data_IF_190225454428
#
_entry.id   IF_190225454428
#
_cell.length_a   1.000
_cell.length_b   1.000
_cell.length_c   1.000
_cell.angle_alpha   90.00
_cell.angle_beta   90.00
_cell.angle_gamma   90.00
#
_symmetry.space_group_name_H-M   'P 1'
#
loop_
_entity.id
_entity.type
_entity.pdbx_description
1 polymer ?
#
# COMPACT_ATOMS: atom_id res chain seq x y z
N UNK A 1 -14.22 15.64 14.17
CA UNK A 1 -14.90 15.91 12.88
C UNK A 1 -14.17 14.77 11.69
N UNK A 2 -13.65 14.26 11.86
CA UNK A 2 -13.17 12.78 10.68
C UNK A 2 -13.79 11.67 10.41
N UNK A 3 -14.81 11.54 11.34
CA UNK A 3 -15.50 9.93 11.17
C UNK A 3 -16.20 9.76 10.29
N UNK A 4 -16.73 10.78 9.71
CA UNK A 4 -17.73 10.40 8.30
C UNK A 4 -16.89 10.41 6.74
N UNK A 5 -15.74 9.93 6.56
CA UNK A 5 -14.48 10.48 5.63
C UNK A 5 -13.50 9.33 5.44
N UNK A 6 -13.43 8.72 4.61
CA UNK A 6 -12.14 7.91 4.45
C UNK A 6 -11.25 8.71 4.01
N UNK A 7 -9.95 8.85 4.43
CA UNK A 7 -8.80 9.70 3.91
C UNK A 7 -7.66 8.49 3.35
N UNK A 8 -7.49 8.33 1.53
CA UNK A 8 -7.03 7.23 1.34
C UNK A 8 -5.96 7.86 0.61
N UNK A 9 -4.34 7.35 0.70
CA UNK A 9 -3.21 7.72 -0.04
C UNK A 9 -2.77 6.63 -0.92
N UNK A 10 -2.45 6.84 -2.39
CA UNK A 10 -1.94 5.72 -3.01
C UNK A 10 -0.73 5.82 -3.86
N UNK A 11 0.36 4.67 -3.45
CA UNK A 11 1.69 5.16 -4.15
C UNK A 11 1.33 5.20 -5.39
N UNK A 12 1.65 5.94 -6.05
CA UNK A 12 1.65 6.33 -7.86
C UNK A 12 2.98 6.21 -8.48
N UNK A 13 3.43 5.36 -9.55
CA UNK A 13 4.02 5.11 -10.41
C UNK A 13 3.31 4.77 -12.23
N UNK A 14 4.08 5.82 -12.49
CA UNK A 14 3.50 5.94 -14.13
C UNK A 14 3.52 4.63 -15.10
N UNK A 15 4.61 3.66 -14.82
CA UNK A 15 4.23 2.69 -15.10
C UNK A 15 3.18 1.47 -15.05
N UNK A 16 2.92 1.68 -13.59
CA UNK A 16 1.78 0.97 -13.03
C UNK A 16 0.47 1.79 -13.28
N UNK A 17 0.32 2.54 -14.45
CA UNK A 17 -0.88 3.83 -14.31
C UNK A 17 -2.55 2.91 -14.50
N UNK A 18 -2.57 2.25 -14.64
CA UNK A 18 -3.50 1.18 -14.95
C UNK A 18 -4.36 0.34 -13.99
N UNK A 19 -3.36 -0.07 -12.85
CA UNK A 19 -2.78 -0.88 -11.76
C UNK A 19 -4.25 0.23 -10.77
N UNK A 20 -3.25 1.67 -10.68
CA UNK A 20 -3.57 2.47 -9.82
C UNK A 20 -4.94 2.79 -10.45
N UNK A 21 -5.22 2.72 -11.45
CA UNK A 21 -6.93 3.40 -11.89
C UNK A 21 -7.62 2.15 -11.07
N UNK A 22 -7.59 1.09 -11.43
CA UNK A 22 -8.18 -0.03 -11.20
C UNK A 22 -8.43 -0.13 -9.59
N UNK A 23 -7.32 0.04 -8.78
CA UNK A 23 -7.61 -0.11 -7.20
C UNK A 23 -8.55 1.23 -6.85
N UNK A 24 -8.14 2.48 -7.28
CA UNK A 24 -9.35 3.56 -7.16
C UNK A 24 -10.53 3.13 -7.40
N UNK A 25 -11.11 3.00 -8.12
CA UNK A 25 -12.30 2.36 -8.76
C UNK A 25 -12.62 1.35 -7.77
N UNK A 26 -12.09 0.18 -7.97
CA UNK A 26 -12.45 -0.94 -6.85
C UNK A 26 -12.33 -0.16 -5.30
N UNK A 27 -11.63 0.38 -4.74
CA UNK A 27 -12.54 1.22 -3.46
C UNK A 27 -13.77 1.88 -3.20
N UNK A 28 -13.82 2.74 -4.60
CA UNK A 28 -15.31 3.59 -4.41
C UNK A 28 -16.41 2.68 -4.84
N UNK A 29 -16.09 1.22 -5.41
CA UNK A 29 -17.60 0.15 -5.58
C UNK A 29 -17.71 -0.67 -4.08
N UNK A 30 -16.36 -0.58 -3.79
CA UNK A 30 -16.75 -1.75 -2.16
C UNK A 30 -16.29 -0.22 -1.09
N UNK A 31 -17.30 0.80 -0.86
CA UNK A 31 -17.43 1.03 0.29
C UNK A 31 -18.39 2.12 0.46
N UNK A 32 -19.11 1.78 1.61
CA UNK A 32 -20.29 2.42 2.27
C UNK A 32 -19.98 3.88 2.73
N UNK A 33 -18.47 4.22 2.93
CA UNK A 33 -18.78 5.27 3.91
C UNK A 33 -17.75 6.51 2.34
N UNK A 34 -18.74 7.71 2.53
CA UNK A 34 -17.14 8.75 1.55
C UNK A 34 -15.87 8.60 1.45
N UNK A 35 -14.73 8.19 0.46
CA UNK A 35 -13.81 8.53 0.20
C UNK A 35 -13.05 9.18 -0.55
N UNK A 36 -11.99 10.12 0.18
CA UNK A 36 -11.10 10.78 -0.83
C UNK A 36 -9.77 10.09 -0.85
N UNK A 37 -9.49 10.26 -2.22
CA UNK A 37 -8.22 9.14 -2.72
C UNK A 37 -7.29 10.19 -3.62
N UNK A 38 -6.10 10.19 -2.50
CA UNK A 38 -4.88 11.20 -3.27
C UNK A 38 -3.99 9.97 -4.00
N UNK A 39 -3.52 10.29 -4.92
CA UNK A 39 -2.42 9.42 -5.72
C UNK A 39 -1.01 10.55 -5.41
N UNK A 40 -0.25 9.53 -4.91
CA UNK A 40 1.53 10.39 -4.78
C UNK A 40 2.34 10.48 -5.85
N UNK A 41 1.96 11.56 -6.64
CA UNK A 41 2.37 11.76 -7.61
C UNK A 41 4.01 12.63 -7.37
N UNK A 42 4.72 11.53 -7.67
CA UNK A 42 6.64 12.25 -7.26
C UNK A 42 6.85 13.81 -7.75
N UNK A 43 6.58 13.94 -8.93
CA UNK A 43 6.92 15.05 -9.45
C UNK A 43 6.08 16.37 -8.60
N UNK A 44 5.08 15.95 -8.75
CA UNK A 44 4.11 17.27 -7.55
C UNK A 44 5.02 17.20 -6.35
N UNK A 45 5.23 16.27 -5.52
CA UNK A 45 5.81 16.38 -4.31
C UNK A 45 7.39 17.40 -4.36
N UNK A 46 8.21 16.74 -5.66
CA UNK A 46 9.31 17.70 -5.79
C UNK A 46 8.96 18.98 -6.43
N UNK A 47 8.30 19.37 -7.29
CA UNK A 47 7.52 20.56 -7.27
C UNK A 47 7.30 21.66 -6.32
N UNK A 48 6.81 20.95 -5.24
CA UNK A 48 6.33 21.57 -4.00
C UNK A 48 7.38 20.98 -3.14
N UNK A 49 8.78 20.87 -3.49
CA UNK A 49 9.63 20.92 -2.66
C UNK A 49 9.27 20.03 -1.04
N UNK A 50 8.17 19.30 -1.10
CA UNK A 50 7.96 18.16 -0.11
C UNK A 50 9.25 16.60 -0.20
N UNK A 51 9.28 16.23 -1.63
CA UNK A 51 10.10 15.07 -2.13
C UNK A 51 11.48 16.04 -2.87
N UNK A 52 13.06 15.64 -2.29
CA UNK A 52 13.73 16.01 -3.08
C UNK A 52 14.75 14.34 -2.87
N UNK A 53 14.45 13.60 -2.53
CA UNK A 53 15.86 12.43 -2.48
C UNK A 53 15.58 12.35 -3.43
N UNK A 54 16.86 12.17 -3.92
CA UNK A 54 17.68 11.16 -5.32
C UNK A 54 17.12 10.00 -5.33
N UNK A 55 16.81 9.11 -6.73
CA UNK A 55 16.31 8.03 -6.75
C UNK A 55 17.25 7.07 -6.08
N UNK A 56 16.92 6.02 -5.55
CA UNK A 56 18.27 4.85 -5.17
C UNK A 56 18.13 3.83 -6.09
N UNK A 57 19.26 3.31 -6.16
CA UNK A 57 19.04 2.05 -7.22
C UNK A 57 18.70 1.34 -6.67
N UNK A 58 18.09 0.89 -5.34
CA UNK A 58 17.18 -0.10 -4.93
C UNK A 58 15.74 -0.08 -4.77
N UNK A 59 15.68 1.11 -5.44
CA UNK A 59 14.22 1.96 -5.14
C UNK A 59 13.45 1.28 -6.50
N UNK A 60 12.27 0.01 -6.17
CA UNK A 60 11.44 -0.17 -7.40
C UNK A 60 10.49 0.67 -7.69
N UNK A 61 10.45 1.45 -6.80
CA UNK A 61 8.56 1.96 -7.35
C UNK A 61 9.21 3.63 -7.27
N UNK A 62 8.49 4.54 -7.70
CA UNK A 62 8.36 5.72 -7.40
C UNK A 62 8.07 6.43 -5.98
N UNK A 63 7.10 5.88 -5.88
CA UNK A 63 6.51 6.01 -4.47
C UNK A 63 7.35 5.18 -3.13
N UNK A 64 8.37 4.63 -3.17
CA UNK A 64 8.70 3.77 -2.34
C UNK A 64 8.85 4.85 -0.95
N UNK A 65 9.26 5.90 -0.96
CA UNK A 65 10.02 6.72 -0.06
C UNK A 65 8.67 7.45 0.37
N UNK A 66 7.83 8.05 -0.98
CA UNK A 66 6.83 9.80 -0.54
C UNK A 66 5.45 8.73 0.57
N UNK A 67 5.41 7.30 0.39
CA UNK A 67 4.65 6.89 1.42
C UNK A 67 4.51 7.45 2.64
N UNK A 68 5.75 7.98 3.12
CA UNK A 68 6.32 8.27 4.40
C UNK A 68 5.80 9.80 4.35
N UNK A 69 5.88 10.57 3.65
CA UNK A 69 5.51 11.78 3.81
C UNK A 69 3.49 11.80 3.91
N UNK A 70 2.84 11.31 4.29
CA UNK A 70 1.09 10.46 4.43
C UNK A 70 1.07 11.64 5.86
N UNK A 71 1.83 11.64 6.56
CA UNK A 71 1.16 12.07 7.99
C UNK A 71 1.71 13.21 7.62
N UNK A 72 2.61 14.09 7.00
CA UNK A 72 3.08 15.46 6.47
C UNK A 72 1.95 15.86 5.85
N UNK A 73 1.42 15.43 5.20
CA UNK A 73 0.50 15.89 4.05
C UNK A 73 -1.05 15.68 4.97
N UNK A 74 -1.25 15.13 5.34
CA UNK A 74 -2.61 15.48 6.50
C UNK A 74 -2.08 16.34 7.80
N UNK A 75 -1.25 17.35 7.12
CA UNK A 75 -0.40 18.46 8.27
C UNK A 75 -0.74 17.46 10.38
N UNK A 76 -0.48 16.56 10.23
CA UNK A 76 -0.37 15.88 11.48
C UNK A 76 -1.62 15.97 12.13
N UNK A 77 -2.63 15.38 11.18
CA UNK A 77 -3.81 15.35 12.16
C UNK A 77 -4.72 14.03 11.74
N UNK A 78 -5.52 13.59 12.53
CA UNK A 78 -6.76 12.69 12.16
C UNK A 78 -5.98 11.19 12.22
N UNK A 79 -6.62 10.51 10.88
CA UNK A 79 -6.12 9.31 10.45
C UNK A 79 -5.75 9.17 9.09
N UNK A 80 -5.37 8.02 7.97
CA UNK A 80 -5.02 8.22 6.58
C UNK A 80 -4.48 6.57 6.33
N UNK A 81 -5.11 6.20 5.29
CA UNK A 81 -4.64 4.99 5.08
C UNK A 81 -3.58 5.01 3.73
N UNK A 82 -2.59 4.79 3.77
CA UNK A 82 -1.63 4.51 2.51
C UNK A 82 -1.51 2.91 2.10
N UNK A 83 -1.64 3.24 0.84
CA UNK A 83 -1.60 1.37 0.47
C UNK A 83 -0.47 1.63 -1.18
N UNK A 84 0.00 0.48 -1.55
CA UNK A 84 0.54 0.66 -2.88
C UNK A 84 -0.27 0.85 -4.16
N UNK A 85 -0.31 1.08 -5.09
CA UNK A 85 -0.95 0.69 -6.57
C UNK A 85 -1.32 -0.04 -7.06
N UNK A 86 -0.64 -1.32 -7.23
CA UNK A 86 -0.46 -2.68 -7.45
C UNK A 86 -1.24 -3.86 -6.37
N UNK A 87 -2.61 -3.16 -5.77
CA UNK A 87 -3.44 -3.93 -5.46
C UNK A 87 -4.90 -3.36 -5.60
N UNK A 88 -6.05 -4.80 -5.11
CA UNK A 88 -7.28 -4.67 -5.79
C UNK A 88 -8.06 -5.09 -4.20
N UNK A 89 -9.12 -3.95 -4.24
CA UNK A 89 -9.69 -3.76 -3.29
C UNK A 89 -11.36 -4.68 -3.19
N UNK A 90 -11.66 -5.60 -2.01
CA UNK A 90 -12.48 -6.57 -2.71
C UNK A 90 -13.76 -6.97 -1.59
N UNK A 91 -13.33 -5.52 -0.86
CA UNK A 91 -14.33 -5.67 0.55
C UNK A 91 -15.02 -4.25 1.09
N UNK A 92 -15.69 -3.73 1.63
CA UNK A 92 -15.58 -2.64 2.34
C UNK A 92 -14.77 -1.93 2.99
N UNK A 93 -13.91 -1.13 2.15
CA UNK A 93 -12.53 -0.38 2.64
C UNK A 93 -12.98 0.11 4.74
N UNK A 94 -14.53 0.69 4.89
CA UNK A 94 -15.00 1.12 6.06
C UNK A 94 -14.25 0.23 6.83
N UNK A 95 -14.60 -0.94 6.63
CA UNK A 95 -13.75 -2.21 7.91
C UNK A 95 -12.50 -2.19 8.32
N UNK A 96 -11.55 -2.05 7.69
CA UNK A 96 -10.31 -1.82 7.64
C UNK A 96 -10.17 -0.03 8.50
N UNK A 97 -10.62 1.15 7.81
CA UNK A 97 -10.77 1.89 8.53
C UNK A 97 -11.40 1.87 10.05
N UNK A 98 -12.20 1.27 10.24
CA UNK A 98 -12.61 0.56 11.79
C UNK A 98 -11.77 0.45 12.61
N UNK A 99 -10.57 -0.49 12.36
CA UNK A 99 -9.66 -0.88 12.72
C UNK A 99 -8.12 0.06 13.89
N UNK A 100 -8.81 1.44 13.32
CA UNK A 100 -8.20 2.42 14.06
C UNK A 100 -7.66 1.95 15.70
N UNK A 101 -6.96 2.18 15.76
CA UNK A 101 -6.68 2.27 17.13
C UNK A 101 -5.83 3.24 17.88
N UNK A 102 -6.40 4.12 18.77
CA UNK A 102 -5.71 5.11 19.33
C UNK A 102 -4.31 5.36 19.53
N UNK A 103 -4.25 3.91 20.43
CA UNK A 103 -2.81 3.87 21.15
C UNK A 103 -1.68 3.91 20.36
N UNK A 104 -1.91 3.14 18.94
CA UNK A 104 -1.15 2.92 18.24
C UNK A 104 -0.48 4.30 17.44
N UNK A 105 0.57 4.21 17.11
CA UNK A 105 1.36 5.47 15.47
C UNK A 105 0.86 5.05 14.68
N UNK A 106 1.00 3.51 14.14
CA UNK A 106 0.40 3.42 12.80
C UNK A 106 0.20 1.89 12.71
N UNK A 107 -1.09 1.22 12.30
CA UNK A 107 -1.54 -0.51 11.95
C UNK A 107 -0.87 -0.98 10.74
N UNK A 108 -0.68 -2.19 10.38
CA UNK A 108 -0.24 -2.89 9.49
C UNK A 108 -0.31 -4.09 9.30
N UNK A 109 -0.12 -4.86 8.00
CA UNK A 109 0.10 -6.26 7.87
C UNK A 109 1.52 -6.67 8.77
N UNK A 110 1.91 -7.66 9.46
CA UNK A 110 2.92 -8.49 9.67
C UNK A 110 2.98 -9.55 9.06
N UNK A 111 3.58 -9.28 7.93
CA UNK A 111 3.83 -10.19 7.00
C UNK A 111 5.60 -11.07 7.54
N UNK A 112 5.23 -12.53 7.79
CA UNK A 112 6.26 -12.88 7.64
C UNK A 112 6.94 -13.49 6.50
N UNK A 113 7.97 -12.37 6.31
CA UNK A 113 8.51 -12.56 4.83
C UNK A 113 9.45 -13.22 4.53
N UNK A 114 9.26 -14.56 3.93
CA UNK A 114 10.67 -15.50 3.44
C UNK A 114 10.54 -15.96 1.74
N UNK A 115 10.96 -15.13 1.24
CA UNK A 115 11.28 -14.80 -0.28
C UNK A 115 11.42 -16.02 -0.99
N UNK A 116 11.00 -16.68 -1.60
CA UNK A 116 11.33 -17.81 -2.56
C UNK A 116 11.85 -17.47 -3.78
N UNK A 117 11.65 -16.17 -4.20
CA UNK A 117 12.87 -15.93 -5.48
C UNK A 117 13.49 -14.45 -5.06
N UNK A 118 14.41 -14.30 -5.80
CA UNK A 118 15.48 -12.93 -5.52
C UNK A 118 15.42 -11.78 -6.40
N UNK A 119 14.14 -11.75 -7.42
CA UNK A 119 13.88 -10.99 -7.99
C UNK A 119 12.61 -10.53 -8.46
N UNK A 120 12.08 -9.32 -8.63
CA UNK A 120 10.62 -8.57 -8.84
C UNK A 120 9.97 -7.98 -10.52
N UNK A 121 9.14 -8.05 -10.90
CA UNK A 121 9.41 -7.88 -12.01
C UNK A 121 10.42 -6.71 -13.00
N UNK A 122 10.04 -6.56 -14.38
CA UNK A 122 11.40 -5.91 -14.62
C UNK A 122 13.21 -6.18 -14.06
N UNK A 123 13.19 -7.45 -13.77
CA UNK A 123 14.48 -7.73 -13.41
C UNK A 123 14.92 -6.96 -11.64
N UNK A 124 13.60 -6.15 -11.06
CA UNK A 124 14.66 -5.55 -9.75
C UNK A 124 15.00 -6.24 -8.66
N UNK A 125 15.56 -6.15 -8.07
CA UNK A 125 16.00 -7.04 -6.89
C UNK A 125 15.10 -6.91 -5.73
N UNK A 126 14.99 -7.87 -5.30
CA UNK A 126 14.40 -8.33 -3.67
C UNK A 126 15.25 -8.59 -2.83
N UNK A 127 15.42 -8.24 -2.28
CA UNK A 127 15.85 -7.88 -0.90
C UNK A 127 15.16 -8.47 0.35
N UNK A 128 16.11 -9.27 1.33
CA UNK A 128 15.18 -9.58 2.37
C UNK A 128 15.57 -8.63 3.62
N UNK A 129 14.97 -8.19 4.38
CA UNK A 129 15.20 -7.48 5.37
C UNK A 129 13.41 -7.70 6.49
N UNK A 130 13.67 -7.46 7.65
CA UNK A 130 12.62 -7.22 8.58
C UNK A 130 12.17 -6.69 8.37
N UNK A 131 10.66 -6.99 8.36
CA UNK A 131 9.23 -6.07 8.22
C UNK A 131 9.46 -5.45 6.76
N UNK A 132 9.51 -6.34 5.74
CA UNK A 132 9.40 -6.27 4.14
C UNK A 132 7.73 -6.51 4.16
N UNK A 133 7.26 -5.71 3.04
CA UNK A 133 5.95 -5.68 2.62
C UNK A 133 4.75 -4.97 3.68
N UNK A 134 5.55 -4.44 4.86
CA UNK A 134 4.55 -4.16 5.84
C UNK A 134 4.38 -2.66 5.51
N UNK A 135 4.96 -1.69 4.79
CA UNK A 135 4.89 -0.65 4.30
C UNK A 135 4.28 -0.39 3.05
N UNK A 136 3.48 -1.81 2.50
CA UNK A 136 2.53 -1.30 1.48
C UNK A 136 0.89 -1.41 1.95
N UNK A 137 0.50 -1.42 3.41
CA UNK A 137 -0.57 -1.20 3.87
C UNK A 137 -0.42 -0.42 5.24
N UNK A 138 -0.68 0.84 5.01
CA UNK A 138 -0.75 1.30 6.79
C UNK A 138 -1.58 2.30 7.21
N UNK A 139 -2.09 2.19 8.09
CA UNK A 139 -3.16 3.36 8.31
C UNK A 139 -2.45 3.61 9.98
N UNK A 140 -2.33 5.39 8.97
CA UNK A 140 -1.39 5.96 10.10
C UNK A 140 -2.27 6.92 11.14
N UNK A 141 -1.83 6.83 12.55
CA UNK A 141 -2.36 8.07 13.36
C UNK A 141 -1.34 9.09 13.25
N UNK A 142 -1.66 10.03 12.40
CA UNK A 142 -0.65 11.17 11.75
C UNK A 142 -0.63 12.07 12.90
N UNK A 143 -1.15 12.40 14.29
CA UNK A 143 -0.65 13.11 15.22
C UNK A 143 0.55 12.22 15.78
N UNK A 144 0.56 11.20 15.74
CA UNK A 144 1.55 10.53 16.37
C UNK A 144 3.01 10.14 15.40
N UNK A 145 2.77 10.50 14.27
CA UNK A 145 3.81 10.25 13.15
C UNK A 145 4.58 11.64 13.40
N UNK A 146 4.93 12.21 14.04
CA UNK A 146 5.10 13.60 13.33
C UNK A 146 7.04 13.55 13.41
N UNK A 147 7.09 12.72 13.58
CA UNK A 147 9.21 12.45 13.50
C UNK A 147 9.41 11.90 11.62
N UNK A 148 7.71 11.70 10.94
CA UNK A 148 8.09 11.87 9.58
C UNK A 148 7.71 13.13 9.30
N UNK A 149 9.03 13.93 9.28
CA UNK A 149 8.87 15.31 8.78
C UNK A 149 9.77 15.14 6.53
N UNK A 150 9.32 15.93 6.24
CA UNK A 150 10.06 16.45 4.56
C UNK A 150 11.54 16.08 5.09
N UNK A 151 12.06 16.84 5.58
CA UNK A 151 13.84 16.50 6.18
C UNK A 151 13.97 15.23 6.80
N UNK A 152 13.56 14.17 7.36
CA UNK A 152 13.54 13.35 7.95
C UNK A 152 13.16 12.35 6.74
N UNK A 153 12.13 12.28 6.06
CA UNK A 153 11.94 11.35 4.90
C UNK A 153 12.75 11.50 3.36
N UNK A 154 13.35 12.74 3.31
CA UNK A 154 14.28 12.71 2.05
C UNK A 154 15.52 12.09 2.92
N UNK A 155 15.86 12.37 3.98
CA UNK A 155 17.81 11.94 4.39
C UNK A 155 17.53 10.91 4.74
N UNK A 156 16.86 10.14 5.91
CA UNK A 156 16.58 8.80 6.07
C UNK A 156 16.93 7.75 5.49
N UNK A 157 17.65 6.81 5.49
CA UNK A 157 18.13 5.47 5.02
C UNK A 157 16.54 4.93 4.18
N UNK A 158 16.41 4.16 3.20
CA UNK A 158 15.32 3.15 3.07
C UNK A 158 15.07 1.96 4.33
N UNK A 159 16.44 1.39 4.96
CA UNK A 159 16.11 0.57 6.20
C UNK A 159 14.98 1.34 6.82
N UNK A 160 15.84 2.34 7.64
CA UNK A 160 15.10 3.48 8.80
C UNK A 160 13.58 3.44 8.35
N UNK A 161 13.67 3.97 7.45
CA UNK A 161 12.27 4.16 7.00
C UNK A 161 11.19 2.67 6.68
N UNK A 162 11.42 1.66 6.30
CA UNK A 162 10.91 0.62 6.02
C UNK A 162 10.62 -0.31 7.14
N UNK A 163 11.45 0.11 7.65
CA UNK A 163 11.36 -1.03 9.65
C UNK A 163 11.22 0.33 10.55
N UNK A 164 10.13 1.36 10.08
CA UNK A 164 9.63 2.16 10.87
C UNK A 164 10.67 2.45 12.10
N UNK A 165 11.99 2.73 11.90
CA UNK A 165 12.88 3.40 13.01
C UNK A 165 12.89 5.03 13.28
N UNK A 166 11.34 5.13 12.95
CA UNK A 166 11.16 6.62 13.58
C UNK A 166 10.12 6.45 14.46
N UNK A 167 9.82 5.58 14.58
CA UNK A 167 8.89 4.82 16.09
C UNK A 167 9.93 5.01 17.42
N UNK A 168 9.48 4.46 18.60
CA UNK A 168 10.20 4.86 19.57
C UNK A 168 9.99 3.30 20.28
N UNK A 169 9.26 2.34 19.91
CA UNK A 169 8.80 1.43 20.09
C UNK A 169 7.83 0.53 19.51
N UNK A 170 8.37 -0.38 19.06
CA UNK A 170 7.52 -1.73 18.23
C UNK A 170 6.09 -1.72 18.75
N UNK A 171 5.93 -1.26 19.63
CA UNK A 171 4.39 -1.16 21.05
C UNK A 171 3.67 -0.19 19.98
N UNK A 172 4.41 0.77 19.36
CA UNK A 172 3.53 1.51 18.61
C UNK A 172 2.82 1.13 17.12
N UNK A 173 2.97 -0.27 16.98
CA UNK A 173 2.77 -0.78 15.37
C UNK A 173 1.50 -1.50 15.81
N UNK A 174 0.52 -1.29 15.59
CA UNK A 174 -0.70 -2.09 15.70
C UNK A 174 -0.18 -3.01 14.47
N UNK A 175 -1.63 -4.33 14.65
CA UNK A 175 -1.56 -4.96 13.49
C UNK A 175 -2.70 -5.05 12.92
N UNK A 176 -2.75 -5.25 11.78
CA UNK A 176 -3.75 -5.90 10.80
C UNK A 176 -4.02 -7.04 10.21
N UNK A 177 -5.11 -7.57 10.47
CA UNK A 177 -4.91 -9.31 9.98
C UNK A 177 -4.77 -9.22 8.63
N UNK A 178 -4.21 -10.25 8.87
CA UNK A 178 -2.99 -11.09 7.26
C UNK A 178 -4.16 -11.77 6.54
N UNK A 179 -5.02 -12.12 6.79
CA UNK A 179 -5.82 -13.47 5.92
C UNK A 179 -6.25 -12.09 5.08
N UNK A 180 -7.23 -11.38 4.98
CA UNK A 180 -8.64 -10.40 4.84
C UNK A 180 -7.48 -9.20 4.05
N UNK A 181 -6.68 -8.72 4.90
CA UNK A 181 -5.97 -7.55 3.96
C UNK A 181 -4.69 -7.61 4.20
N UNK A 182 -4.28 -7.16 2.74
CA UNK A 182 -2.99 -7.35 2.17
C UNK A 182 -2.42 -8.44 1.83
N UNK A 183 -3.03 -9.32 1.22
CA UNK A 183 -3.13 -10.59 0.85
C UNK A 183 -1.96 -10.78 -0.69
N UNK A 184 -1.04 -11.29 -0.11
CA UNK A 184 0.38 -11.20 -1.25
C UNK A 184 0.50 -12.07 -2.63
N UNK A 185 -0.35 -12.12 -3.36
CA UNK A 185 -0.28 -12.66 -4.74
C UNK A 185 0.67 -13.30 -4.69
N UNK A 186 0.94 -14.57 -5.65
CA UNK A 186 2.39 -15.08 -6.09
C UNK A 186 3.44 -15.43 -4.44
N UNK A 187 2.88 -14.70 -3.52
CA UNK A 187 3.75 -14.97 -2.27
C UNK A 187 3.29 -15.80 -1.70
N UNK A 188 2.00 -15.71 -1.13
CA UNK A 188 1.10 -16.18 -0.19
C UNK A 188 0.33 -17.41 -0.89
N UNK A 189 0.07 -19.07 -0.53
CA UNK A 189 -0.84 -19.67 -0.84
C UNK A 189 -2.63 -19.41 -0.87
N UNK A 190 -2.20 -19.55 -2.37
CA UNK A 190 -3.91 -19.18 -2.14
C UNK A 190 -4.75 -20.14 -1.50
N UNK A 191 -5.59 -19.56 -0.61
CA UNK A 191 -6.65 -21.02 0.01
C UNK A 191 -7.32 -21.87 -0.79
N UNK A 192 -7.26 -23.06 -0.13
CA UNK A 192 -7.87 -23.95 -1.13
C UNK A 192 -9.37 -23.96 -1.39
N UNK A 193 -9.94 -23.62 -0.87
CA UNK A 193 -11.41 -23.07 -0.56
C UNK A 193 -11.78 -21.97 -1.21
N UNK A 194 -12.95 -21.85 -2.36
CA UNK A 194 -13.43 -20.91 -2.51
C UNK A 194 -13.86 -19.94 -1.92
N UNK A 195 -14.77 -20.33 -0.76
CA UNK A 195 -15.13 -19.57 0.39
C UNK A 195 -14.21 -18.58 0.97
N UNK A 196 -12.85 -19.22 1.36
CA UNK A 196 -11.73 -18.98 1.97
C UNK A 196 -11.18 -17.63 0.91
N UNK A 197 -11.16 -17.88 -0.51
CA UNK A 197 -10.57 -16.78 -1.48
C UNK A 197 -11.09 -15.86 -1.50
N UNK A 198 -13.07 -15.79 -1.21
CA UNK A 198 -13.73 -14.86 -1.23
C UNK A 198 -13.77 -13.81 0.05
N UNK A 199 -13.10 -14.47 0.79
CA UNK A 199 -13.02 -13.75 2.33
C UNK A 199 -11.94 -12.29 2.13
N UNK A 200 -10.91 -13.01 1.21
CA UNK A 200 -9.67 -11.73 1.22
C UNK A 200 -10.10 -10.52 0.35
N UNK A 201 -9.68 -9.95 1.97
CA UNK A 201 -10.56 -8.14 1.15
C UNK A 201 -9.44 -7.12 0.81
N UNK A 202 -8.76 -7.43 0.54
CA UNK A 202 -7.56 -6.49 -0.25
C UNK A 202 -6.41 -7.24 -0.76
N UNK A 203 -5.86 -7.60 -2.08
CA UNK A 203 -5.41 -8.17 -2.66
C UNK A 203 -4.33 -7.72 -3.36
N UNK A 204 -2.84 -7.75 -3.43
CA UNK A 204 -1.65 -7.36 -3.28
C UNK A 204 -0.84 -8.21 -4.17
N UNK A 205 -0.80 -7.47 -5.74
CA UNK A 205 0.67 -8.22 -6.40
C UNK A 205 2.30 -7.58 -6.46
N UNK A 206 2.99 -8.05 -4.95
CA UNK A 206 4.23 -7.11 -5.12
C UNK A 206 5.02 -7.87 -5.23
N UNK A 207 4.98 -8.28 -6.67
CA UNK A 207 6.24 -9.42 -7.62
C UNK A 207 5.91 -8.92 -8.80
N UNK A 208 4.81 -7.81 -8.86
CA UNK A 208 4.46 -7.43 -10.41
C UNK A 208 3.31 -7.88 -10.43
N UNK A 209 1.88 -7.42 -11.13
CA UNK A 209 0.74 -7.38 -11.58
C UNK A 209 0.67 -8.19 -12.95
N UNK A 210 -0.86 -8.71 -13.37
CA UNK A 210 -0.69 -9.86 -14.55
C UNK A 210 -0.92 -8.36 -15.43
N UNK A 211 -0.45 -6.80 -15.49
CA UNK A 211 -0.41 -6.49 -16.96
C UNK A 211 1.07 -6.16 -17.08
N UNK A 212 2.02 -7.21 -16.11
CA UNK A 212 3.21 -7.22 -16.63
C UNK A 212 3.93 -8.32 -17.25
N UNK A 213 2.87 -9.64 -17.06
CA UNK A 213 2.74 -10.79 -16.85
C UNK A 213 2.90 -11.27 -19.05
N UNK A 214 3.72 -11.26 -19.57
CA UNK A 214 3.64 -12.12 -21.03
C UNK A 214 3.70 -13.18 -21.13
N UNK A 215 2.59 -13.90 -21.84
CA UNK A 215 2.76 -15.49 -22.28
C UNK A 215 2.74 -16.63 -20.77
N UNK A 216 2.42 -16.06 -19.85
CA UNK A 216 2.21 -16.85 -18.56
C UNK A 216 0.77 -16.87 -18.41
N UNK A 217 0.11 -18.57 -17.95
CA UNK A 217 -1.50 -18.12 -17.46
C UNK A 217 -1.41 -17.48 -16.13
N UNK A 218 -2.43 -16.70 -16.20
CA UNK A 218 -3.38 -15.73 -15.39
C UNK A 218 -4.51 -16.67 -14.19
N UNK A 219 -3.53 -16.78 -12.84
CA UNK A 219 -4.33 -17.05 -11.68
C UNK A 219 -6.36 -16.73 -11.79
N UNK A 220 -6.65 -16.94 -10.68
CA UNK A 220 -8.21 -16.49 -10.23
C UNK A 220 -8.60 -15.20 -10.63
N UNK A 221 -7.18 -14.63 -8.97
CA UNK A 221 -7.06 -13.21 -8.77
C UNK A 221 -6.70 -12.47 -9.96
N UNK A 222 -5.47 -12.98 -11.51
CA UNK A 222 -5.09 -12.15 -12.02
C UNK A 222 -6.19 -11.75 -13.24
N UNK A 223 -7.15 -12.81 -13.41
CA UNK A 223 -8.48 -13.05 -14.14
C UNK A 223 -9.59 -12.02 -13.56
N UNK A 224 -9.87 -12.04 -11.88
CA UNK A 224 -10.50 -11.25 -11.16
C UNK A 224 -10.02 -9.73 -11.30
N UNK A 225 -8.97 -9.18 -11.84
CA UNK A 225 -8.12 -7.80 -11.43
C UNK A 225 -8.72 -7.36 -13.40
N UNK A 226 -8.39 -8.26 -14.23
CA UNK A 226 -8.64 -7.55 -15.47
C UNK A 226 -10.21 -7.54 -15.55
N UNK A 227 -11.07 -8.73 -14.85
CA UNK A 227 -12.71 -7.79 -14.59
C UNK A 227 -12.51 -6.24 -14.14
N UNK A 228 -12.02 -5.99 -13.28
CA UNK A 228 -12.62 -5.16 -12.00
C UNK A 228 -12.10 -3.47 -13.00
N UNK A 229 -10.39 -3.85 -13.51
CA UNK A 229 -9.83 -3.14 -14.91
C UNK A 229 -11.15 -2.60 -16.05
N UNK A 230 -11.92 -3.81 -16.21
CA UNK A 230 -12.88 -3.51 -17.64
C UNK A 230 -13.70 -2.99 -16.88
N UNK A 231 -14.01 -3.33 -15.81
CA UNK A 231 -15.33 -2.26 -15.30
C UNK A 231 -14.64 -0.43 -14.71
N UNK A 232 -13.95 -0.71 -14.68
CA UNK A 232 -13.52 1.01 -14.69
C UNK A 232 -12.94 1.58 -15.37
N UNK A 233 -13.27 0.90 -16.77
CA UNK A 233 -13.17 1.55 -17.94
C UNK A 233 -14.52 1.63 -18.44
N UNK A 234 -15.40 1.10 -18.55
CA UNK A 234 -16.58 0.99 -19.08
C UNK A 234 -17.82 2.46 -18.40
N UNK A 235 -18.07 3.17 -18.79
CA UNK A 235 -18.75 4.42 -18.63
C UNK A 235 -20.39 3.45 -19.47
#
# INVERSE_FOLDING_TARGET
>A
MQDNLITVFIGYDSRERAATNTLIDSIYQNSSMPVSIIPLVRSQLENQKLFYRKRDINQSTDFSFTRFLVPRLMDYKGWALFMDCDMLCRADISKLWALRDIEKSLLCVKHDHSPKTKTKFLGEIQTKYPKKNWSSLMLFNCEKCRKLTVDYVNRASGLELHQFKWLESEDEIGEIDSFGWNFLVDVQELPESKEKVDQLSLVHWTLGGPWFKNGQEFSTLDKEWFLAREQAMNF
#
